data_IF_312526384400
#
_entry.id   IF_312526384400
#
_cell.length_a   1.000
_cell.length_b   1.000
_cell.length_c   1.000
_cell.angle_alpha   90.00
_cell.angle_beta   90.00
_cell.angle_gamma   90.00
#
_symmetry.space_group_name_H-M   'P 1'
#
loop_
_entity.id
_entity.type
_entity.pdbx_description
1 polymer ?
#
# COMPACT_ATOMS: atom_id res chain seq x y z
N UNK A 1 -36.17 13.48 -8.43
CA UNK A 1 -37.64 12.70 -9.24
C UNK A 1 -37.52 12.02 -10.20
N UNK A 2 -36.63 12.44 -11.38
CA UNK A 2 -37.39 11.68 -12.47
C UNK A 2 -36.92 10.24 -12.44
N UNK A 3 -36.06 9.90 -11.40
CA UNK A 3 -34.91 8.93 -11.68
C UNK A 3 -35.51 7.87 -10.90
N UNK A 4 -36.72 8.05 -9.51
CA UNK A 4 -37.40 6.86 -9.02
C UNK A 4 -38.60 7.08 -9.84
N UNK A 5 -39.38 7.38 -10.57
CA UNK A 5 -40.35 7.28 -11.55
C UNK A 5 -39.66 6.13 -12.54
N UNK A 6 -38.67 6.37 -12.92
CA UNK A 6 -38.29 4.89 -14.30
C UNK A 6 -38.86 3.74 -13.76
N UNK A 7 -38.35 3.74 -12.52
CA UNK A 7 -38.47 2.05 -11.78
C UNK A 7 -39.86 1.53 -11.14
N UNK A 8 -40.35 2.82 -10.09
CA UNK A 8 -41.63 2.63 -9.88
C UNK A 8 -42.89 2.03 -10.20
N UNK A 9 -42.89 2.94 -11.75
CA UNK A 9 -43.98 2.50 -12.43
C UNK A 9 -43.96 1.86 -13.28
N UNK A 10 -42.84 0.75 -13.53
CA UNK A 10 -42.98 -0.73 -14.53
C UNK A 10 -42.92 -1.85 -13.22
N UNK A 11 -42.97 -1.41 -12.15
CA UNK A 11 -43.07 -2.20 -10.74
C UNK A 11 -44.32 -1.96 -10.76
N UNK A 12 -45.00 -0.76 -9.97
CA UNK A 12 -46.73 -0.36 -9.98
C UNK A 12 -47.03 -1.00 -11.20
N UNK A 13 -47.02 -1.30 -12.60
CA UNK A 13 -47.88 -1.77 -13.34
C UNK A 13 -47.54 -3.28 -13.50
N UNK A 14 -46.93 -4.10 -12.81
CA UNK A 14 -47.11 -5.43 -12.87
C UNK A 14 -47.69 -6.11 -11.77
N UNK A 15 -47.82 -5.24 -10.41
CA UNK A 15 -48.41 -5.44 -9.59
C UNK A 15 -49.93 -5.37 -9.75
N UNK A 16 -50.08 -4.34 -10.24
CA UNK A 16 -51.53 -4.03 -10.12
C UNK A 16 -52.36 -4.38 -12.37
N UNK A 17 -51.17 -4.90 -12.98
CA UNK A 17 -51.65 -5.95 -13.77
C UNK A 17 -51.81 -7.51 -13.47
N UNK A 18 -50.87 -7.80 -12.37
CA UNK A 18 -50.96 -9.55 -11.94
C UNK A 18 -52.60 -9.34 -11.31
N UNK A 19 -52.77 -8.04 -10.64
CA UNK A 19 -53.89 -8.27 -9.72
C UNK A 19 -55.54 -8.30 -10.52
N UNK A 20 -55.16 -7.77 -11.52
CA UNK A 20 -56.42 -7.45 -12.60
C UNK A 20 -56.16 -8.90 -13.66
N UNK A 21 -55.35 -9.71 -13.44
CA UNK A 21 -55.28 -10.53 -14.26
C UNK A 21 -56.15 -11.78 -13.54
N UNK A 22 -55.71 -11.96 -11.89
CA UNK A 22 -56.36 -12.69 -11.15
C UNK A 22 -57.67 -12.32 -11.08
N UNK A 23 -58.33 -11.68 -11.13
CA UNK A 23 -59.62 -10.56 -10.90
C UNK A 23 -60.44 -11.68 -12.48
N UNK A 24 -59.85 -11.77 -13.05
CA UNK A 24 -60.74 -12.12 -14.75
C UNK A 24 -60.62 -13.38 -14.38
N UNK A 25 -60.15 -14.85 -13.85
CA UNK A 25 -60.13 -16.16 -13.81
C UNK A 25 -61.93 -16.27 -13.89
N UNK A 26 -62.08 -17.41 -15.11
CA UNK A 26 -63.10 -17.22 -15.58
C UNK A 26 -63.82 -18.27 -14.85
N UNK A 27 -65.17 -17.84 -14.73
CA UNK A 27 -66.47 -18.66 -13.97
C UNK A 27 -66.99 -19.82 -14.76
N UNK A 28 -67.18 -20.68 -14.47
CA UNK A 28 -67.20 -22.12 -15.73
C UNK A 28 -68.65 -22.28 -16.18
N UNK A 29 -69.38 -20.86 -16.51
CA UNK A 29 -70.56 -21.27 -16.79
C UNK A 29 -71.08 -20.48 -17.85
N UNK A 30 -70.70 -19.15 -18.89
CA UNK A 30 -70.83 -18.25 -19.63
C UNK A 30 -70.82 -18.52 -20.84
N UNK A 31 -71.61 -19.08 -21.74
CA UNK A 31 -71.13 -19.15 -23.55
C UNK A 31 -71.93 -18.38 -24.24
N UNK A 32 -71.47 -16.94 -24.00
CA UNK A 32 -72.23 -15.61 -24.40
C UNK A 32 -70.77 -14.88 -25.11
N UNK A 33 -70.74 -13.63 -26.06
CA UNK A 33 -70.55 -13.44 -26.32
C UNK A 33 -69.47 -12.16 -25.73
N UNK A 34 -69.58 -12.20 -24.21
CA UNK A 34 -69.19 -11.36 -22.76
C UNK A 34 -67.97 -12.33 -22.86
N UNK A 35 -68.04 -13.60 -22.83
CA UNK A 35 -66.82 -14.67 -22.43
C UNK A 35 -65.93 -14.39 -23.51
N UNK A 36 -65.77 -14.11 -24.39
CA UNK A 36 -64.53 -13.76 -25.56
C UNK A 36 -64.18 -12.49 -24.74
N UNK A 37 -64.86 -11.43 -24.98
CA UNK A 37 -64.18 -10.43 -24.49
C UNK A 37 -63.33 -10.22 -23.21
N UNK A 38 -63.81 -11.39 -21.97
CA UNK A 38 -62.99 -11.34 -20.78
C UNK A 38 -61.44 -12.29 -20.92
N UNK A 39 -61.62 -12.98 -22.01
CA UNK A 39 -60.72 -13.39 -22.33
C UNK A 39 -59.46 -12.79 -23.29
N UNK A 40 -59.94 -12.02 -23.99
CA UNK A 40 -59.39 -10.90 -24.60
C UNK A 40 -58.57 -10.12 -23.75
N UNK A 41 -59.18 -9.61 -22.62
CA UNK A 41 -58.92 -8.89 -21.89
C UNK A 41 -57.61 -9.07 -20.40
N UNK A 42 -58.16 -10.57 -20.59
CA UNK A 42 -56.91 -11.28 -20.00
C UNK A 42 -55.93 -11.28 -20.40
N UNK A 43 -55.69 -11.63 -21.82
CA UNK A 43 -54.65 -11.77 -22.54
C UNK A 43 -53.93 -10.39 -22.60
N UNK A 44 -54.13 -9.25 -22.33
CA UNK A 44 -53.50 -7.61 -22.87
C UNK A 44 -53.34 -7.49 -21.41
N UNK A 45 -53.62 -7.85 -20.00
CA UNK A 45 -53.50 -7.84 -18.79
C UNK A 45 -52.36 -8.62 -18.42
N UNK A 46 -52.42 -9.97 -18.82
CA UNK A 46 -50.81 -10.85 -19.01
C UNK A 46 -49.71 -9.99 -19.63
N UNK A 47 -49.96 -9.50 -21.03
CA UNK A 47 -48.82 -9.47 -21.69
C UNK A 47 -48.08 -8.03 -20.90
N UNK A 48 -49.06 -6.67 -20.69
CA UNK A 48 -48.45 -6.46 -20.09
C UNK A 48 -47.80 -5.76 -18.10
N UNK A 49 -48.26 -7.22 -17.64
CA UNK A 49 -47.65 -7.97 -16.58
C UNK A 49 -46.13 -8.76 -17.19
N UNK A 50 -46.43 -9.02 -18.09
CA UNK A 50 -44.99 -9.73 -18.79
C UNK A 50 -44.00 -8.95 -19.07
N UNK A 51 -44.57 -7.68 -19.97
CA UNK A 51 -43.48 -6.88 -20.71
C UNK A 51 -43.11 -5.43 -19.12
N UNK A 52 -44.10 -5.29 -18.16
CA UNK A 52 -43.51 -4.71 -17.07
C UNK A 52 -42.34 -5.54 -16.06
N UNK A 53 -42.42 -6.99 -15.85
CA UNK A 53 -41.57 -7.26 -15.40
C UNK A 53 -40.26 -7.65 -15.90
N UNK A 54 -40.47 -8.23 -17.08
CA UNK A 54 -39.24 -8.14 -18.29
C UNK A 54 -38.62 -6.44 -18.12
N UNK A 55 -39.02 -5.52 -17.92
CA UNK A 55 -38.59 -3.88 -17.54
C UNK A 55 -37.66 -3.66 -16.54
N UNK A 56 -38.52 -4.27 -15.56
CA UNK A 56 -38.33 -4.27 -14.26
C UNK A 56 -37.08 -5.18 -14.03
N UNK A 57 -36.99 -6.14 -14.53
CA UNK A 57 -35.70 -7.67 -14.50
C UNK A 57 -34.36 -6.70 -15.30
N UNK A 58 -34.29 -5.94 -16.55
CA UNK A 58 -33.50 -5.26 -17.36
C UNK A 58 -33.17 -3.96 -16.41
N UNK A 59 -33.77 -3.10 -16.14
CA UNK A 59 -33.45 -2.06 -15.37
C UNK A 59 -32.98 -1.81 -14.06
N UNK A 60 -33.00 -3.38 -13.37
CA UNK A 60 -32.52 -4.03 -12.26
C UNK A 60 -31.00 -3.88 -12.26
N UNK A 61 -30.85 -5.10 -13.44
CA UNK A 61 -29.46 -5.51 -14.18
C UNK A 61 -28.52 -4.44 -14.72
N UNK A 62 -29.55 -3.34 -15.69
CA UNK A 62 -28.52 -2.32 -15.59
C UNK A 62 -27.93 -1.60 -14.36
N UNK A 63 -28.81 -1.05 -13.42
CA UNK A 63 -28.47 -1.14 -12.26
C UNK A 63 -27.33 -1.43 -12.07
N UNK A 64 -27.47 -2.40 -11.35
CA UNK A 64 -26.47 -3.58 -10.38
C UNK A 64 -24.94 -3.62 -11.43
N UNK A 65 -25.18 -3.42 -12.59
CA UNK A 65 -23.86 -3.15 -13.72
C UNK A 65 -23.13 -2.37 -13.63
N UNK A 66 -24.41 -0.58 -13.60
CA UNK A 66 -23.52 0.33 -13.32
C UNK A 66 -23.06 0.54 -11.81
N UNK A 67 -23.80 0.24 -11.01
CA UNK A 67 -23.04 -0.10 -9.68
C UNK A 67 -21.96 -0.69 -9.22
N UNK A 68 -21.58 -1.93 -10.12
CA UNK A 68 -20.88 -2.26 -9.92
C UNK A 68 -19.24 -2.16 -10.79
N UNK A 69 -19.94 -1.27 -11.68
CA UNK A 69 -18.23 -0.62 -12.76
C UNK A 69 -18.08 0.72 -12.37
N UNK A 70 -19.13 1.46 -11.30
CA UNK A 70 -18.71 2.77 -10.62
C UNK A 70 -18.22 1.76 -9.20
N UNK A 71 -17.80 1.38 -8.46
CA UNK A 71 -17.78 0.83 -7.59
C UNK A 71 -16.06 0.14 -7.79
N UNK A 72 -15.78 -0.63 -8.62
CA UNK A 72 -14.56 -0.69 -9.31
C UNK A 72 -13.81 0.46 -10.12
N UNK A 73 -14.46 1.42 -10.60
CA UNK A 73 -14.03 2.85 -10.80
C UNK A 73 -13.38 3.16 -9.59
N UNK A 74 -14.11 3.51 -8.72
CA UNK A 74 -13.85 3.83 -7.01
C UNK A 74 -12.28 3.22 -6.72
N UNK A 75 -12.18 1.86 -6.93
CA UNK A 75 -11.61 0.78 -5.85
C UNK A 75 -10.07 1.17 -7.04
N UNK A 76 -10.26 0.91 -8.30
CA UNK A 76 -8.96 1.40 -9.52
C UNK A 76 -8.62 2.69 -8.98
N UNK A 77 -9.28 3.89 -8.59
CA UNK A 77 -8.67 5.31 -8.37
C UNK A 77 -8.43 5.49 -7.02
N UNK A 78 -8.54 4.86 -5.88
CA UNK A 78 -8.12 4.79 -4.49
C UNK A 78 -6.72 4.31 -4.93
N UNK A 79 -6.83 2.75 -5.47
CA UNK A 79 -5.56 2.53 -5.83
C UNK A 79 -4.51 2.83 -6.78
N UNK A 80 -5.02 3.63 -7.61
CA UNK A 80 -4.02 4.71 -8.30
C UNK A 80 -3.85 5.88 -7.35
N UNK A 81 -4.39 6.46 -6.53
CA UNK A 81 -4.45 7.22 -5.80
C UNK A 81 -2.67 7.15 -4.91
N UNK A 82 -2.97 5.79 -4.12
CA UNK A 82 -2.26 5.11 -3.06
C UNK A 82 -1.13 4.93 -4.03
N UNK A 83 -0.97 4.30 -5.38
CA UNK A 83 0.12 4.18 -6.15
C UNK A 83 1.05 5.77 -6.38
N UNK A 84 0.40 6.74 -6.55
CA UNK A 84 0.90 8.18 -6.84
C UNK A 84 1.68 9.07 -5.83
N UNK A 85 0.94 9.07 -4.76
CA UNK A 85 1.50 8.96 -2.86
C UNK A 85 2.75 8.22 -3.24
N UNK A 86 2.69 6.68 -2.91
CA UNK A 86 4.19 5.90 -3.57
C UNK A 86 5.30 6.54 -4.09
N UNK A 87 4.91 6.73 -4.89
CA UNK A 87 5.88 7.43 -5.91
C UNK A 87 6.10 8.60 -5.84
N UNK A 88 5.68 9.44 -5.06
CA UNK A 88 6.43 10.80 -4.60
C UNK A 88 6.82 10.55 -3.24
N UNK A 89 6.42 9.82 -2.29
CA UNK A 89 7.01 9.74 -1.55
C UNK A 89 8.51 9.22 -1.59
N UNK A 90 8.78 7.69 -2.60
CA UNK A 90 9.74 7.32 -2.99
C UNK A 90 10.77 8.31 -3.15
N UNK A 91 10.06 9.25 -4.38
CA UNK A 91 10.93 10.30 -5.21
C UNK A 91 11.68 11.48 -3.91
N UNK A 92 10.93 11.70 -3.00
CA UNK A 92 10.85 12.59 -1.96
C UNK A 92 11.93 12.14 -1.42
N UNK A 93 12.23 11.01 -0.75
CA UNK A 93 13.02 10.15 -0.20
C UNK A 93 14.10 10.01 -0.43
N UNK A 94 14.64 9.79 -1.95
CA UNK A 94 15.59 9.88 -2.36
C UNK A 94 16.37 10.99 -2.77
N UNK A 95 15.54 12.19 -3.50
CA UNK A 95 15.98 13.46 -3.19
C UNK A 95 16.87 14.42 -2.45
N UNK A 96 16.03 14.03 -0.93
CA UNK A 96 16.29 13.81 0.53
C UNK A 96 17.25 13.41 0.54
N UNK A 97 17.91 11.96 0.32
CA UNK A 97 18.67 11.95 0.40
C UNK A 97 20.03 11.95 -0.19
N UNK A 98 20.09 12.01 -1.53
CA UNK A 98 21.10 12.87 -2.24
C UNK A 98 21.41 14.42 -2.08
N UNK A 99 20.56 15.19 -1.32
CA UNK A 99 20.70 16.61 -1.01
C UNK A 99 21.44 16.26 0.62
N UNK A 100 21.05 15.29 1.60
CA UNK A 100 21.61 14.84 2.95
C UNK A 100 23.49 14.54 2.72
N UNK A 101 23.34 13.65 1.57
CA UNK A 101 24.48 12.78 0.81
C UNK A 101 25.50 14.35 0.80
N UNK A 102 25.14 15.01 -0.40
CA UNK A 102 25.70 16.03 -0.31
C UNK A 102 26.47 17.02 0.41
N UNK A 103 25.63 17.52 1.29
CA UNK A 103 25.35 18.17 2.52
C UNK A 103 26.75 17.45 3.26
N UNK A 104 26.00 16.26 3.73
CA UNK A 104 27.48 15.64 4.60
C UNK A 104 28.31 15.39 4.12
N UNK A 105 28.80 15.15 3.23
CA UNK A 105 30.00 15.42 2.32
C UNK A 105 31.04 16.65 1.92
N UNK A 106 30.57 17.68 2.26
CA UNK A 106 30.87 18.85 2.30
C UNK A 106 31.26 19.86 4.01
N UNK A 107 30.56 18.67 4.87
CA UNK A 107 30.79 18.76 6.23
C UNK A 107 29.86 19.97 6.85
N UNK A 108 28.84 19.73 6.10
CA UNK A 108 27.92 21.13 6.91
C UNK A 108 26.47 19.66 6.96
N UNK A 109 26.60 20.08 8.58
CA UNK A 109 25.15 18.90 9.27
C UNK A 109 24.05 19.46 8.93
N UNK A 110 22.73 19.38 9.30
CA UNK A 110 21.30 19.09 9.42
C UNK A 110 21.60 20.01 10.51
N UNK A 111 20.69 21.32 10.76
CA UNK A 111 21.12 22.25 11.96
C UNK A 111 20.18 21.21 13.12
N UNK A 112 20.60 21.15 14.70
CA UNK A 112 19.94 20.48 15.59
C UNK A 112 18.69 20.62 15.91
N UNK A 113 17.52 19.36 15.79
CA UNK A 113 16.85 19.91 16.27
C UNK A 113 15.89 19.60 17.44
N UNK A 114 15.20 20.11 17.97
CA UNK A 114 14.88 20.23 19.35
C UNK A 114 13.65 18.86 19.54
N UNK A 115 13.45 17.75 20.17
CA UNK A 115 12.89 16.84 19.75
C UNK A 115 12.39 16.46 21.42
N UNK A 116 10.71 17.18 21.78
CA UNK A 116 10.48 17.22 23.11
C UNK A 116 9.93 15.66 23.48
N UNK A 117 10.03 15.35 24.43
CA UNK A 117 9.81 13.80 25.05
C UNK A 117 10.81 12.46 24.86
N UNK A 118 11.70 13.27 24.17
CA UNK A 118 13.31 12.35 24.27
C UNK A 118 14.51 12.84 24.57
N UNK A 119 14.83 12.40 26.26
CA UNK A 119 16.24 12.85 26.65
C UNK A 119 17.46 13.05 25.88
N UNK A 120 18.06 13.90 25.61
CA UNK A 120 19.21 14.03 24.84
C UNK A 120 20.65 13.67 25.75
N UNK A 121 21.54 12.83 25.47
CA UNK A 121 22.64 12.53 26.16
C UNK A 121 23.65 13.68 26.46
N UNK A 122 24.49 13.97 27.07
CA UNK A 122 25.24 14.74 26.87
C UNK A 122 26.19 15.18 25.79
N UNK A 123 26.19 16.06 24.67
CA UNK A 123 26.70 16.34 23.69
C UNK A 123 25.73 15.54 22.57
N UNK A 124 24.60 14.95 22.70
CA UNK A 124 23.74 14.32 21.99
C UNK A 124 23.21 15.53 21.12
N UNK A 125 23.08 15.52 19.72
CA UNK A 125 22.00 16.83 18.64
C UNK A 125 21.43 15.84 18.02
N UNK A 126 20.10 15.94 17.96
CA UNK A 126 19.21 15.13 17.34
C UNK A 126 19.23 15.97 15.63
N UNK A 127 19.64 15.35 14.69
CA UNK A 127 19.38 15.97 13.69
C UNK A 127 18.67 16.00 12.27
N UNK A 128 17.56 14.11 12.38
CA UNK A 128 16.94 14.16 11.43
C UNK A 128 15.62 13.47 12.19
N UNK A 129 14.44 13.84 12.10
CA UNK A 129 13.16 12.56 12.36
C UNK A 129 12.32 12.14 11.01
N UNK A 130 12.82 11.16 10.75
CA UNK A 130 12.12 10.73 9.52
C UNK A 130 11.22 9.39 9.95
N UNK A 131 10.42 9.27 9.33
CA UNK A 131 8.97 7.71 9.35
C UNK A 131 10.12 7.04 8.76
N UNK A 132 10.35 6.02 9.79
CA UNK A 132 10.45 4.51 8.37
C UNK A 132 9.82 3.27 9.42
N UNK A 133 10.07 2.27 8.60
CA UNK A 133 9.54 0.76 8.71
C UNK A 133 10.81 0.27 9.33
N UNK A 134 9.99 0.18 11.34
CA UNK A 134 11.24 -0.88 11.71
C UNK A 134 10.62 -2.45 11.53
N UNK A 135 11.55 -3.01 11.54
CA UNK A 135 11.86 -4.65 12.02
C UNK A 135 12.98 -5.60 12.86
N UNK A 136 12.91 -6.48 13.26
CA UNK A 136 14.05 -7.00 13.84
C UNK A 136 14.42 -8.86 13.32
N UNK A 137 15.43 -9.03 13.02
CA UNK A 137 15.71 -10.36 12.74
C UNK A 137 16.00 -11.28 14.15
N UNK A 138 15.26 -12.12 13.68
CA UNK A 138 15.37 -13.41 14.93
C UNK A 138 14.93 -14.76 14.09
N UNK A 139 16.56 -14.63 14.07
CA UNK A 139 17.00 -16.20 13.35
C UNK A 139 18.29 -16.94 13.99
N UNK A 140 18.35 -18.09 14.02
CA UNK A 140 19.22 -18.62 15.04
C UNK A 140 20.77 -18.58 14.76
N UNK A 141 22.00 -18.81 15.74
CA UNK A 141 23.28 -19.02 15.99
C UNK A 141 23.84 -17.25 15.11
N UNK A 142 23.49 -16.55 15.81
CA UNK A 142 24.79 -15.47 15.73
C UNK A 142 25.30 -15.26 14.80
N UNK A 143 24.55 -15.42 13.30
CA UNK A 143 25.45 -14.78 12.19
C UNK A 143 24.31 -14.30 11.18
N UNK A 144 24.37 -12.96 10.81
CA UNK A 144 23.22 -12.73 9.59
C UNK A 144 24.64 -12.87 8.80
N UNK A 145 24.27 -13.92 7.51
CA UNK A 145 24.73 -14.53 6.37
C UNK A 145 24.59 -13.32 5.54
N UNK A 146 24.33 -12.34 5.17
CA UNK A 146 24.24 -11.52 3.83
C UNK A 146 24.71 -12.45 2.89
N UNK A 147 23.76 -12.59 2.01
CA UNK A 147 24.09 -13.14 0.75
C UNK A 147 24.15 -12.19 -0.23
N UNK A 148 25.27 -12.19 -0.70
CA UNK A 148 26.26 -11.31 -1.68
C UNK A 148 25.50 -11.72 -3.15
N UNK A 149 24.49 -11.02 -3.43
CA UNK A 149 24.07 -10.67 -4.38
C UNK A 149 25.03 -9.67 -5.17
N UNK A 150 25.72 -10.30 -5.60
CA UNK A 150 26.59 -9.50 -6.72
C UNK A 150 25.89 -9.50 -8.11
N UNK A 151 25.09 -8.44 -8.16
CA UNK A 151 24.11 -8.25 -8.62
C UNK A 151 24.38 -7.13 -10.04
N UNK A 152 25.98 -7.65 -10.82
CA UNK A 152 26.36 -7.43 -11.99
C UNK A 152 25.13 -8.40 -13.02
N UNK A 153 24.19 -7.61 -13.36
CA UNK A 153 23.44 -7.73 -14.83
C UNK A 153 21.88 -7.59 -14.43
N UNK A 154 21.72 -6.75 -15.74
CA UNK A 154 20.21 -6.85 -15.99
C UNK A 154 19.16 -5.79 -15.34
N UNK A 155 19.17 -4.60 -15.00
CA UNK A 155 17.90 -3.69 -14.29
C UNK A 155 16.84 -3.58 -14.71
N UNK A 156 16.05 -4.50 -15.55
CA UNK A 156 14.54 -4.56 -15.64
C UNK A 156 13.74 -5.42 -14.98
N UNK A 157 14.04 -6.39 -14.07
CA UNK A 157 13.65 -7.59 -13.63
C UNK A 157 13.14 -7.07 -12.58
N UNK A 158 13.35 -6.11 -11.62
CA UNK A 158 12.88 -5.86 -9.96
C UNK A 158 11.74 -4.95 -9.69
N UNK A 159 11.35 -4.26 -10.78
CA UNK A 159 10.38 -3.24 -11.05
C UNK A 159 9.28 -3.74 -11.30
N UNK A 160 9.16 -5.15 -11.67
CA UNK A 160 7.79 -5.79 -11.68
C UNK A 160 6.74 -6.82 -11.04
N UNK A 161 7.66 -7.05 -10.24
CA UNK A 161 7.46 -7.48 -8.54
C UNK A 161 6.07 -7.07 -8.06
N UNK A 162 5.55 -5.56 -7.99
CA UNK A 162 4.73 -5.03 -7.90
C UNK A 162 3.33 -4.81 -8.56
N UNK A 163 3.79 -5.16 -9.71
CA UNK A 163 2.14 -5.09 -10.68
C UNK A 163 1.57 -6.38 -10.89
N UNK A 164 1.89 -7.30 -10.77
CA UNK A 164 0.88 -8.66 -11.21
C UNK A 164 0.44 -9.65 -10.81
N UNK A 165 -0.59 -9.17 -9.24
CA UNK A 165 -1.32 -10.03 -8.57
C UNK A 165 -2.69 -10.18 -9.50
N UNK A 166 -2.67 -10.86 -10.53
CA UNK A 166 -3.33 -11.60 -10.66
C UNK A 166 -3.31 -13.24 -10.80
N UNK A 167 -4.14 -13.71 -10.16
CA UNK A 167 -4.17 -15.40 -10.34
C UNK A 167 -3.82 -16.57 -11.03
N UNK A 168 -3.25 -17.39 -9.71
CA UNK A 168 -2.91 -18.54 -10.18
C UNK A 168 -1.81 -19.16 -9.60
N UNK A 169 -1.48 -20.27 -8.44
CA UNK A 169 -0.24 -20.73 -7.96
C UNK A 169 0.12 -19.89 -6.85
N UNK A 170 -0.36 -19.39 -6.20
CA UNK A 170 -0.20 -17.74 -5.73
C UNK A 170 0.33 -18.94 -4.17
N UNK A 171 -0.64 -19.85 -3.27
CA UNK A 171 -0.57 -20.27 -2.30
C UNK A 171 0.51 -20.92 -1.64
N UNK A 172 1.20 -21.88 -2.62
CA UNK A 172 2.72 -22.33 -2.28
C UNK A 172 4.00 -21.49 -2.28
N UNK A 173 3.76 -20.61 -3.41
CA UNK A 173 4.78 -19.05 -3.60
C UNK A 173 4.63 -18.79 -1.87
N UNK A 174 3.33 -18.18 -1.63
CA UNK A 174 3.37 -17.21 -0.64
C UNK A 174 3.41 -18.17 0.76
N UNK A 175 3.22 -19.53 0.72
CA UNK A 175 3.81 -19.92 2.01
C UNK A 175 5.67 -20.39 1.79
N UNK A 176 6.19 -20.39 0.78
CA UNK A 176 7.61 -20.26 0.88
C UNK A 176 7.61 -18.73 1.53
N UNK A 177 7.30 -17.64 0.99
CA UNK A 177 7.40 -16.47 1.04
C UNK A 177 6.94 -15.95 2.84
N UNK A 178 6.26 -16.54 3.05
CA UNK A 178 5.47 -16.77 4.78
C UNK A 178 6.93 -17.39 5.53
N UNK A 179 7.57 -18.68 5.19
CA UNK A 179 8.75 -19.26 5.60
C UNK A 179 9.86 -18.59 5.67
N UNK A 180 9.88 -17.44 4.34
CA UNK A 180 11.12 -16.38 3.94
C UNK A 180 11.00 -15.43 5.01
N UNK A 181 9.50 -14.64 5.58
CA UNK A 181 9.45 -14.03 6.22
C UNK A 181 8.87 -14.19 7.73
N UNK A 182 9.62 -15.68 8.19
CA UNK A 182 9.85 -16.33 9.64
C UNK A 182 11.01 -15.39 9.68
N UNK A 183 11.70 -14.41 9.56
CA UNK A 183 12.79 -14.37 9.49
C UNK A 183 13.48 -12.67 10.13
N UNK A 184 11.83 -11.97 9.68
CA UNK A 184 12.51 -10.50 9.84
C UNK A 184 10.89 -10.22 10.92
N UNK A 185 10.62 -9.49 11.98
CA UNK A 185 9.49 -9.65 13.04
C UNK A 185 8.89 -7.99 13.09
N UNK A 186 8.59 -8.16 13.96
CA UNK A 186 8.13 -6.36 14.54
C UNK A 186 8.26 -5.26 13.42
N UNK A 187 7.13 -5.47 12.61
CA UNK A 187 7.28 -4.74 11.17
C UNK A 187 6.24 -3.30 11.70
N UNK A 188 6.70 -2.46 11.95
CA UNK A 188 6.03 -1.09 12.50
C UNK A 188 6.64 -0.25 11.76
N UNK A 189 5.42 0.85 11.46
CA UNK A 189 6.15 2.16 10.92
C UNK A 189 5.86 3.16 12.34
N UNK A 190 7.72 3.71 12.39
CA UNK A 190 7.87 4.35 13.54
C UNK A 190 8.39 5.77 13.10
N UNK A 191 8.80 6.31 14.40
CA UNK A 191 9.10 7.86 14.00
C UNK A 191 10.45 7.50 14.09
N UNK A 192 12.01 7.58 13.11
CA UNK A 192 13.06 7.73 13.86
C UNK A 192 13.82 8.56 13.93
N UNK A 193 14.61 8.99 15.02
CA UNK A 193 15.05 10.33 15.32
C UNK A 193 17.17 9.80 15.12
N UNK A 194 17.45 10.69 14.06
CA UNK A 194 18.76 10.85 13.73
C UNK A 194 20.06 11.46 14.68
N UNK A 195 20.21 10.70 15.17
CA UNK A 195 21.30 11.90 16.17
C UNK A 195 22.62 11.32 16.07
N UNK A 196 23.75 12.62 16.12
CA UNK A 196 25.28 11.97 16.27
C UNK A 196 25.88 11.06 16.94
N UNK A 197 24.83 10.31 17.58
CA UNK A 197 25.26 9.36 18.55
C UNK A 197 24.91 8.34 18.63
N UNK A 198 23.63 7.76 17.98
CA UNK A 198 22.84 6.83 18.17
C UNK A 198 21.42 6.93 17.08
N UNK A 199 20.76 5.69 16.68
CA UNK A 199 18.91 5.97 16.34
C UNK A 199 18.25 5.79 17.68
N UNK A 200 17.43 6.76 17.20
CA UNK A 200 16.30 6.31 18.58
C UNK A 200 15.27 6.24 17.66
N UNK A 201 13.92 5.16 18.13
CA UNK A 201 12.80 4.65 17.29
C UNK A 201 11.82 4.43 18.25
N UNK A 202 11.12 5.45 18.07
CA UNK A 202 9.81 5.39 18.73
C UNK A 202 8.81 4.30 18.36
N UNK A 203 8.96 3.32 18.59
CA UNK A 203 8.14 2.33 19.06
C UNK A 203 6.60 2.48 19.81
N UNK A 204 5.41 1.86 19.54
CA UNK A 204 4.65 1.75 20.16
C UNK A 204 4.26 1.77 21.49
N UNK A 205 5.48 0.71 21.97
CA UNK A 205 5.57 0.94 23.65
C UNK A 205 6.42 1.22 24.17
N UNK A 206 7.41 1.84 23.58
CA UNK A 206 9.01 2.36 24.33
C UNK A 206 9.82 3.30 22.78
N UNK A 207 10.57 3.96 23.75
CA UNK A 207 11.78 4.33 22.71
C UNK A 207 12.66 3.67 22.97
N UNK A 208 13.30 2.89 21.96
CA UNK A 208 14.35 2.09 21.21
C UNK A 208 15.70 2.80 20.96
N UNK A 209 16.83 2.50 21.69
CA UNK A 209 18.17 3.14 21.55
C UNK A 209 19.05 2.27 20.71
N UNK A 210 19.41 2.58 19.83
CA UNK A 210 20.64 1.86 18.95
C UNK A 210 22.22 2.67 18.87
N UNK A 211 22.70 2.58 19.62
CA UNK A 211 23.66 3.34 19.45
C UNK A 211 24.77 2.71 18.81
N UNK A 212 25.47 3.89 17.81
CA UNK A 212 26.70 3.86 16.97
C UNK A 212 27.64 2.77 17.54
N UNK A 213 27.98 3.09 18.51
CA UNK A 213 29.16 2.42 18.76
C UNK A 213 29.53 0.76 19.47
N UNK A 214 28.02 0.44 19.57
CA UNK A 214 27.38 -0.60 19.49
C UNK A 214 27.31 -1.22 18.40
N UNK A 215 27.61 -1.03 17.11
CA UNK A 215 27.14 -1.42 16.13
C UNK A 215 28.51 -2.53 15.32
N UNK A 216 27.85 -4.01 14.92
CA UNK A 216 29.22 -4.67 14.68
C UNK A 216 29.03 -4.97 13.33
N UNK A 217 28.35 -4.66 12.81
CA UNK A 217 28.33 -4.88 11.23
C UNK A 217 27.13 -3.62 10.70
N UNK A 218 27.07 -3.22 9.27
CA UNK A 218 25.95 -1.99 8.65
C UNK A 218 26.14 -2.48 7.46
N UNK A 219 25.04 -2.47 7.03
CA UNK A 219 24.77 -2.80 5.36
C UNK A 219 23.98 -1.17 5.07
N UNK A 220 24.05 -0.50 4.51
CA UNK A 220 23.35 0.20 3.69
C UNK A 220 22.68 0.06 2.27
N UNK A 221 21.79 0.06 2.24
CA UNK A 221 21.52 -0.35 1.16
C UNK A 221 20.16 0.55 0.18
N UNK A 222 20.45 1.89 -0.10
CA UNK A 222 20.00 2.82 -0.32
C UNK A 222 18.93 2.50 -1.31
N UNK A 223 19.45 1.65 -2.81
CA UNK A 223 18.56 1.37 -3.81
C UNK A 223 17.30 0.19 -3.46
N UNK A 224 17.63 -0.87 -1.88
CA UNK A 224 16.87 -1.55 -1.51
C UNK A 224 15.65 -0.75 -0.48
N UNK A 225 16.08 0.14 -0.57
CA UNK A 225 15.03 1.18 0.22
C UNK A 225 15.55 0.92 1.94
N UNK A 226 16.64 0.39 2.27
CA UNK A 226 16.80 -0.27 3.73
C UNK A 226 17.88 0.01 4.20
N UNK A 227 18.28 -0.22 5.50
CA UNK A 227 19.60 -0.35 6.42
C UNK A 227 19.14 -1.02 7.51
N UNK A 228 20.70 -1.94 7.14
CA UNK A 228 20.60 -2.87 8.65
C UNK A 228 21.61 -3.03 9.44
N UNK A 229 21.58 -2.62 10.96
CA UNK A 229 22.64 -2.28 11.81
C UNK A 229 22.61 -4.10 12.75
N UNK A 230 23.81 -4.67 12.60
CA UNK A 230 23.54 -5.92 13.41
C UNK A 230 25.13 -5.30 14.60
N UNK A 231 24.43 -6.05 15.88
CA UNK A 231 24.67 -5.98 17.70
C UNK A 231 25.07 -7.03 17.95
N UNK A 232 26.16 -7.43 18.37
CA UNK A 232 26.48 -8.10 19.19
C UNK A 232 25.65 -9.07 20.41
N UNK A 233 24.51 -8.44 20.78
CA UNK A 233 23.78 -9.30 22.01
C UNK A 233 22.05 -8.35 21.67
N UNK A 234 22.04 -8.12 20.64
CA UNK A 234 20.46 -7.72 20.35
C UNK A 234 20.28 -8.08 18.60
N UNK A 235 19.13 -8.60 18.69
CA UNK A 235 18.64 -8.80 16.93
C UNK A 235 19.31 -7.66 16.05
N UNK A 236 19.92 -7.97 14.88
CA UNK A 236 19.81 -7.14 14.02
C UNK A 236 18.44 -5.89 13.77
N UNK A 237 18.89 -4.80 14.11
CA UNK A 237 17.60 -3.77 13.45
C UNK A 237 17.43 -3.69 11.99
N UNK A 238 16.64 -3.66 11.03
CA UNK A 238 16.33 -3.04 9.87
C UNK A 238 15.18 -1.64 9.87
N UNK A 239 15.39 -0.73 9.63
CA UNK A 239 14.62 0.39 8.75
C UNK A 239 14.62 0.65 7.54
N UNK A 240 13.42 -0.18 7.00
CA UNK A 240 13.28 0.23 5.50
C UNK A 240 12.28 1.44 5.22
N UNK A 241 11.82 1.84 3.92
CA UNK A 241 10.87 2.28 3.44
C UNK A 241 11.27 4.15 2.70
N UNK A 242 10.62 4.95 2.17
CA UNK A 242 11.20 6.29 1.55
C UNK A 242 12.34 7.31 2.11
N UNK A 243 12.73 7.01 3.53
CA UNK A 243 13.53 7.93 4.05
C UNK A 243 14.51 7.00 4.91
N UNK A 244 14.58 5.50 4.01
CA UNK A 244 15.97 4.63 4.88
C UNK A 244 17.35 4.75 3.82
N UNK A 245 17.26 5.40 2.94
CA UNK A 245 18.38 5.98 2.13
C UNK A 245 19.13 7.17 2.85
N UNK A 246 17.88 8.39 3.06
CA UNK A 246 19.19 9.20 4.21
C UNK A 246 19.09 9.11 5.31
N UNK A 247 18.54 8.09 5.81
CA UNK A 247 19.27 7.49 7.33
C UNK A 247 20.70 6.80 7.22
N UNK A 248 20.57 5.87 6.27
CA UNK A 248 21.68 5.02 5.72
C UNK A 248 22.72 6.17 5.01
N UNK A 249 22.56 6.94 4.63
CA UNK A 249 23.56 7.93 4.55
C UNK A 249 24.27 8.77 5.79
N UNK A 250 23.36 9.20 6.47
CA UNK A 250 23.58 9.82 7.64
C UNK A 250 24.74 9.02 9.00
N UNK A 251 23.86 7.53 8.93
CA UNK A 251 24.64 6.65 9.67
C UNK A 251 25.71 6.53 9.16
N UNK A 252 25.99 5.93 7.77
CA UNK A 252 27.27 5.84 7.16
C UNK A 252 28.15 7.02 7.35
N UNK A 253 28.19 8.26 7.30
CA UNK A 253 28.46 8.91 8.17
C UNK A 253 29.11 9.32 9.30
N UNK A 254 28.19 9.02 10.44
CA UNK A 254 28.60 9.07 11.85
C UNK A 254 29.13 7.46 11.92
N UNK A 255 28.96 6.70 11.34
CA UNK A 255 29.94 5.36 11.53
C UNK A 255 31.82 5.37 10.99
N UNK A 256 31.89 5.91 9.85
CA UNK A 256 32.99 5.90 9.03
C UNK A 256 33.22 7.63 8.63
N UNK A 257 32.30 8.16 8.76
CA UNK A 257 32.65 9.92 8.47
C UNK A 257 32.66 9.87 6.96
N UNK A 258 32.69 11.17 6.57
CA UNK A 258 33.36 11.72 4.76
C UNK A 258 33.76 10.51 4.48
N UNK A 259 34.87 10.12 4.69
CA UNK A 259 35.67 8.86 4.40
C UNK A 259 34.49 7.61 3.64
N UNK A 260 33.61 6.90 4.80
CA UNK A 260 32.79 6.44 4.50
C UNK A 260 31.62 6.71 3.23
N UNK A 261 31.14 8.22 3.64
CA UNK A 261 30.34 8.53 2.42
C UNK A 261 30.53 8.72 1.05
N UNK A 262 31.98 8.96 0.72
CA UNK A 262 32.73 9.01 -0.66
C UNK A 262 33.51 7.68 -1.13
N UNK A 263 33.38 6.32 -0.29
CA UNK A 263 33.90 5.49 -0.70
C UNK A 263 33.52 4.12 -0.19
N UNK A 264 32.38 4.06 0.01
CA UNK A 264 30.94 3.23 0.69
C UNK A 264 30.56 2.66 -0.62
N UNK A 265 30.38 1.37 -1.05
CA UNK A 265 30.42 1.00 -2.76
C UNK A 265 28.29 0.99 -2.84
N UNK A 266 28.00 0.78 -1.88
CA UNK A 266 26.32 0.33 -1.86
C UNK A 266 25.85 2.18 -1.58
N UNK A 267 26.69 3.09 -1.45
CA UNK A 267 26.12 4.58 -1.50
C UNK A 267 26.66 5.44 -2.98
N UNK A 268 26.99 4.23 -4.08
CA UNK A 268 27.81 4.75 -5.47
C UNK A 268 26.36 5.29 -5.81
N UNK A 269 25.12 4.64 -6.11
CA UNK A 269 23.62 5.46 -6.90
C UNK A 269 23.19 6.64 -6.04
N UNK A 270 23.39 6.65 -4.92
CA UNK A 270 23.12 7.92 -4.56
C UNK A 270 24.15 8.92 -4.64
N UNK A 271 25.55 8.97 -4.74
CA UNK A 271 26.28 9.83 -4.97
C UNK A 271 26.23 10.47 -6.51
N UNK A 272 25.91 9.39 -7.73
CA UNK A 272 25.79 9.70 -8.58
C UNK A 272 24.05 10.50 -8.46
N UNK A 273 23.05 10.46 -7.73
CA UNK A 273 21.94 11.34 -8.04
C UNK A 273 22.31 12.60 -6.88
N UNK A 274 23.33 12.80 -6.20
CA UNK A 274 23.70 14.09 -5.20
C UNK A 274 24.28 14.97 -6.21
N UNK A 275 25.43 14.12 -7.17
CA UNK A 275 25.90 15.55 -8.51
C UNK A 275 25.32 16.24 -9.31
N UNK A 276 24.18 15.59 -8.96
CA UNK A 276 22.69 16.30 -10.16
C UNK A 276 22.38 17.51 -9.94
N UNK A 277 22.50 19.02 -10.73
CA UNK A 277 21.79 19.92 -10.02
C UNK A 277 20.29 19.35 -9.71
N UNK A 278 19.74 19.97 -8.58
CA UNK A 278 18.14 19.75 -8.38
C UNK A 278 17.08 20.81 -9.36
#
# INVERSE_FOLDING_TARGET
>A
MRRHLLWTVPLALTVVSGALNAAVLPDDGQTTSAGNARTAAGVITGLVCLVSLAATLVLGMVAIVEAHRADRARAAATAAAHQASARDAARQGWDGAAYLLRHLTAGQFPAPTTIWGLVLRPGEEAHLVLPAVYSRYYGGDSSYTHVNGFFMGSLPFVAAGYALTAMGNTARRNAALAEAAQRWRDHETVQVVVTNQRLVCQTWSSWMTFDYAGVRAFYPEPENWSLVLDFPDTPPLRLSGANSPAIAAYVTWALHGVRGLRGHPALAPLRAAARLPS
#
